data_IF_049326971810
#
_entry.id   IF_049326971810
#
_cell.length_a   1.000
_cell.length_b   1.000
_cell.length_c   1.000
_cell.angle_alpha   90.00
_cell.angle_beta   90.00
_cell.angle_gamma   90.00
#
_symmetry.space_group_name_H-M   'P 1'
#
loop_
_entity.id
_entity.type
_entity.pdbx_description
1 polymer ?
#
# COMPACT_ATOMS: atom_id res chain seq x y z
N UNK A 1 35.24 23.01 -49.13
CA UNK A 1 34.03 22.61 -49.84
C UNK A 1 33.96 21.65 -49.70
N UNK A 2 32.96 20.32 -48.51
CA UNK A 2 32.57 19.07 -48.50
C UNK A 2 32.66 18.75 -47.07
N UNK A 3 31.87 19.71 -46.27
CA UNK A 3 32.12 19.07 -45.13
C UNK A 3 30.43 18.67 -45.16
N UNK A 4 30.11 17.26 -45.60
CA UNK A 4 28.65 16.73 -46.52
C UNK A 4 29.18 15.14 -46.10
N UNK A 5 29.44 14.28 -44.79
CA UNK A 5 29.16 13.09 -44.83
C UNK A 5 29.22 13.17 -42.64
N UNK A 6 28.61 12.26 -42.31
CA UNK A 6 28.26 12.78 -41.33
C UNK A 6 27.90 13.75 -39.92
N UNK A 7 26.39 13.77 -40.99
CA UNK A 7 24.82 13.94 -39.46
C UNK A 7 23.87 13.46 -40.30
N UNK A 8 23.47 12.68 -40.84
CA UNK A 8 21.90 12.12 -41.87
C UNK A 8 21.48 10.75 -40.84
N UNK A 9 21.71 10.62 -39.63
CA UNK A 9 21.38 9.15 -38.68
C UNK A 9 20.39 9.77 -37.64
N UNK A 10 20.34 11.43 -37.90
CA UNK A 10 18.77 11.46 -36.39
C UNK A 10 17.31 11.38 -36.72
N UNK A 11 16.58 10.93 -38.16
CA UNK A 11 15.99 10.50 -38.70
C UNK A 11 15.08 9.52 -39.38
N UNK A 12 15.45 8.34 -38.86
CA UNK A 12 14.79 6.91 -38.67
C UNK A 12 14.83 6.70 -37.20
N UNK A 13 13.19 6.55 -36.71
CA UNK A 13 12.15 5.83 -35.80
C UNK A 13 12.62 6.37 -34.56
N UNK A 14 11.91 7.52 -34.06
CA UNK A 14 10.61 7.67 -34.55
C UNK A 14 9.52 6.59 -33.92
N UNK A 15 9.78 5.93 -32.73
CA UNK A 15 8.71 5.52 -32.28
C UNK A 15 9.21 3.92 -31.06
N UNK A 16 9.95 4.13 -30.57
CA UNK A 16 9.81 3.25 -29.23
C UNK A 16 9.30 3.78 -28.09
N UNK A 17 8.03 4.51 -27.96
CA UNK A 17 6.73 4.30 -27.34
C UNK A 17 6.73 2.68 -27.16
N UNK A 18 6.97 1.70 -27.21
CA UNK A 18 6.22 0.56 -26.50
C UNK A 18 5.66 0.78 -25.42
N UNK A 19 4.09 1.14 -25.93
CA UNK A 19 3.07 0.46 -24.91
C UNK A 19 3.40 -0.79 -24.68
N UNK A 20 3.02 -0.06 -23.10
CA UNK A 20 4.05 -1.45 -22.21
C UNK A 20 2.34 -2.46 -21.66
N UNK A 21 2.45 -3.38 -22.60
CA UNK A 21 1.08 -4.29 -22.73
C UNK A 21 0.63 -4.58 -20.83
N UNK A 22 -0.10 -4.26 -21.12
CA UNK A 22 -0.77 -4.75 -19.54
C UNK A 22 -1.43 -6.03 -20.00
N UNK A 23 -0.37 -6.67 -18.31
CA UNK A 23 -0.13 -8.01 -17.89
C UNK A 23 -1.42 -8.69 -17.36
N UNK A 24 -2.35 -8.72 -17.52
CA UNK A 24 -3.58 -9.40 -17.29
C UNK A 24 -3.43 -10.63 -16.17
N UNK A 25 -2.50 -11.49 -16.35
CA UNK A 25 -2.31 -12.68 -15.89
C UNK A 25 -1.71 -12.03 -14.60
N UNK A 26 -0.48 -11.30 -14.31
CA UNK A 26 -0.36 -10.35 -12.91
C UNK A 26 -1.22 -9.89 -12.22
N UNK A 27 -2.75 -8.95 -13.31
CA UNK A 27 -3.42 -8.64 -12.65
C UNK A 27 -4.50 -9.13 -11.79
N UNK A 28 -4.58 -10.64 -12.47
CA UNK A 28 -5.10 -11.47 -11.92
C UNK A 28 -4.55 -11.87 -9.87
N UNK A 29 -3.31 -11.56 -9.95
CA UNK A 29 -3.29 -11.78 -8.52
C UNK A 29 -2.95 -10.62 -7.42
N UNK A 30 -3.66 -9.57 -8.25
CA UNK A 30 -3.79 -8.42 -7.35
C UNK A 30 -4.82 -9.26 -6.03
N UNK A 31 -4.86 -8.54 -4.90
CA UNK A 31 -5.48 -8.95 -3.52
C UNK A 31 -6.69 -8.82 -3.64
N UNK A 32 -7.29 -7.55 -4.66
CA UNK A 32 -8.60 -7.50 -4.81
C UNK A 32 -9.66 -8.59 -5.71
N UNK A 33 -8.85 -9.57 -6.47
CA UNK A 33 -9.49 -10.30 -7.31
C UNK A 33 -9.00 -12.02 -6.58
N UNK A 34 -8.61 -12.07 -5.54
CA UNK A 34 -8.14 -13.19 -4.75
C UNK A 34 -9.62 -13.39 -3.64
N UNK A 35 -10.05 -14.95 -3.45
CA UNK A 35 -10.76 -15.32 -2.94
C UNK A 35 -10.71 -14.96 -1.77
N UNK A 36 -11.73 -14.61 -0.95
CA UNK A 36 -11.30 -14.74 0.50
C UNK A 36 -11.68 -15.36 1.58
N UNK A 37 -10.50 -15.52 1.95
CA UNK A 37 -10.06 -16.47 3.28
C UNK A 37 -10.12 -16.44 4.41
N UNK A 38 -10.55 -16.90 5.78
CA UNK A 38 -10.92 -16.50 7.43
C UNK A 38 -10.04 -17.66 7.61
N UNK A 39 -8.48 -16.89 8.31
CA UNK A 39 -7.87 -17.38 8.92
C UNK A 39 -7.57 -17.27 10.54
N UNK A 40 -7.38 -18.66 11.23
CA UNK A 40 -7.38 -18.48 12.11
C UNK A 40 -7.43 -17.32 12.80
N UNK A 41 -7.49 -16.95 14.21
CA UNK A 41 -6.94 -15.58 15.09
C UNK A 41 -5.95 -16.25 15.83
N UNK A 42 -5.21 -15.15 15.89
CA UNK A 42 -3.64 -15.06 16.53
C UNK A 42 -4.08 -15.12 18.02
N UNK A 43 -3.13 -16.20 18.72
CA UNK A 43 -2.97 -16.25 20.06
C UNK A 43 -2.92 -14.96 20.76
N UNK A 44 -3.21 -14.04 21.63
CA UNK A 44 -2.55 -12.36 22.64
C UNK A 44 -2.05 -12.88 23.21
N UNK A 45 -1.47 -12.05 24.05
CA UNK A 45 -1.20 -12.24 25.43
C UNK A 45 -1.87 -11.46 26.13
N UNK A 46 -2.23 -10.08 25.45
CA UNK A 46 -3.23 -8.98 26.33
C UNK A 46 -4.96 -9.27 25.67
N UNK A 47 -5.54 -9.75 26.69
CA UNK A 47 -7.05 -10.19 26.32
C UNK A 47 -8.08 -9.09 26.49
N UNK A 48 -7.86 -7.95 27.26
CA UNK A 48 -8.64 -7.10 27.74
C UNK A 48 -8.72 -5.45 26.36
N UNK A 49 -7.54 -5.59 25.61
CA UNK A 49 -7.63 -4.66 24.36
C UNK A 49 -8.04 -5.16 23.21
N UNK A 50 -8.17 -6.15 22.75
CA UNK A 50 -8.77 -6.44 21.46
C UNK A 50 -10.67 -6.23 21.78
N UNK A 51 -10.92 -5.43 20.68
CA UNK A 51 -12.85 -5.27 21.01
C UNK A 51 -13.34 -6.04 19.80
N UNK A 52 -12.56 -6.51 18.69
CA UNK A 52 -13.35 -7.45 17.50
C UNK A 52 -12.10 -8.25 16.81
N UNK A 53 -12.64 -8.57 15.99
CA UNK A 53 -11.36 -10.39 15.58
C UNK A 53 -10.15 -9.47 15.13
N UNK A 54 -10.55 -8.57 14.40
CA UNK A 54 -9.32 -7.50 13.55
C UNK A 54 -8.05 -7.05 14.79
N UNK A 55 -8.39 -6.70 15.60
CA UNK A 55 -7.76 -6.30 16.45
C UNK A 55 -6.70 -7.61 16.89
N UNK A 56 -7.17 -9.17 17.27
CA UNK A 56 -6.11 -9.58 17.57
C UNK A 56 -4.99 -10.07 16.57
N UNK A 57 -5.04 -9.52 15.18
CA UNK A 57 -3.97 -9.26 14.07
C UNK A 57 -3.11 -8.17 14.41
N UNK A 58 -3.45 -6.65 14.77
CA UNK A 58 -2.86 -5.88 15.10
C UNK A 58 -2.41 -6.23 16.59
N UNK A 59 -3.00 -6.59 17.65
CA UNK A 59 -2.18 -6.81 18.68
C UNK A 59 -1.02 -7.68 18.49
N UNK A 60 -1.33 -8.88 18.17
CA UNK A 60 -0.28 -9.93 17.78
C UNK A 60 1.13 -9.92 16.74
N UNK A 61 0.61 -8.43 16.00
CA UNK A 61 1.96 -7.90 15.42
C UNK A 61 2.81 -7.07 16.81
N UNK A 62 1.86 -6.09 17.03
CA UNK A 62 2.39 -4.93 18.16
C UNK A 62 3.46 -6.33 19.05
N UNK A 63 2.55 -7.44 20.07
CA UNK A 63 3.16 -8.03 20.77
C UNK A 63 4.38 -8.73 20.59
N UNK A 64 4.84 -9.32 19.28
CA UNK A 64 6.11 -9.59 18.47
C UNK A 64 7.23 -8.49 17.95
N UNK A 65 6.77 -7.76 17.78
CA UNK A 65 7.37 -6.70 17.88
C UNK A 65 7.74 -5.91 19.38
N UNK A 66 7.37 -6.26 20.20
CA UNK A 66 7.58 -5.19 21.63
C UNK A 66 7.00 -4.27 21.48
N UNK A 67 5.93 -3.99 20.87
CA UNK A 67 5.39 -2.93 21.31
C UNK A 67 4.08 -2.70 22.18
N UNK A 68 3.66 -2.27 22.55
CA UNK A 68 2.63 -1.87 23.24
C UNK A 68 1.66 -0.81 22.54
N UNK A 69 0.38 -1.26 22.21
CA UNK A 69 -0.79 -0.81 21.91
C UNK A 69 -0.58 1.04 22.52
N UNK A 70 -1.00 2.02 21.51
CA UNK A 70 -1.60 3.40 21.91
C UNK A 70 -2.67 3.78 22.90
N UNK A 71 -2.22 4.44 23.88
CA UNK A 71 -3.72 4.57 24.71
C UNK A 71 -4.88 5.27 23.70
N UNK A 72 -6.03 5.13 24.29
CA UNK A 72 -7.11 5.84 23.34
C UNK A 72 -7.27 7.18 23.28
N UNK A 73 -7.25 7.77 22.25
CA UNK A 73 -7.32 8.93 22.12
C UNK A 73 -8.66 9.88 22.60
N UNK A 74 -8.21 11.09 23.28
CA UNK A 74 -9.08 11.80 23.60
C UNK A 74 -10.67 12.12 22.54
N UNK A 75 -11.72 12.68 23.50
CA UNK A 75 -12.66 13.30 22.43
C UNK A 75 -11.88 14.38 21.85
N UNK A 76 -11.28 15.44 22.54
CA UNK A 76 -11.16 16.43 22.01
C UNK A 76 -9.22 16.34 20.90
N UNK A 77 -8.35 15.01 21.37
CA UNK A 77 -8.05 14.78 20.07
C UNK A 77 -8.28 14.17 18.57
N UNK A 78 -9.20 13.44 18.80
CA UNK A 78 -9.98 12.85 17.67
C UNK A 78 -11.15 13.80 17.24
N UNK A 79 -11.35 15.36 17.88
CA UNK A 79 -11.86 16.31 17.32
C UNK A 79 -11.09 17.27 16.45
N UNK A 80 -9.75 17.60 16.92
CA UNK A 80 -8.88 17.91 16.29
C UNK A 80 -8.51 17.14 14.81
N UNK A 81 -8.62 15.82 15.45
CA UNK A 81 -7.90 15.10 13.82
C UNK A 81 -8.93 15.25 12.75
N UNK A 82 -10.25 14.84 13.14
CA UNK A 82 -11.34 15.40 12.87
C UNK A 82 -11.05 16.68 11.51
N UNK A 83 -11.60 17.43 12.04
CA UNK A 83 -10.81 18.87 11.99
C UNK A 83 -9.89 19.55 11.08
N UNK A 84 -8.41 18.79 10.74
CA UNK A 84 -7.74 18.55 10.07
C UNK A 84 -7.79 18.19 8.75
N UNK A 85 -8.36 16.94 9.30
CA UNK A 85 -8.90 16.13 7.58
C UNK A 85 -9.71 16.60 6.42
N UNK A 86 -11.06 17.34 7.44
CA UNK A 86 -12.06 17.86 6.45
C UNK A 86 -11.21 19.38 5.91
N UNK A 87 -10.57 19.59 6.53
CA UNK A 87 -10.17 20.92 6.16
C UNK A 87 -8.86 21.86 5.48
N UNK A 88 -7.89 20.54 6.01
CA UNK A 88 -6.00 20.66 5.51
C UNK A 88 -5.55 21.83 6.80
#
# INVERSE_FOLDING_TARGET
MKLSMFITAVFFAGGLWAAEKIDLAKGREHWAFQPVKRPALPVVKAKDWPRNDIDHFILGRLEKAGIRPAPMATSQDLQRRIHYALTG
#
